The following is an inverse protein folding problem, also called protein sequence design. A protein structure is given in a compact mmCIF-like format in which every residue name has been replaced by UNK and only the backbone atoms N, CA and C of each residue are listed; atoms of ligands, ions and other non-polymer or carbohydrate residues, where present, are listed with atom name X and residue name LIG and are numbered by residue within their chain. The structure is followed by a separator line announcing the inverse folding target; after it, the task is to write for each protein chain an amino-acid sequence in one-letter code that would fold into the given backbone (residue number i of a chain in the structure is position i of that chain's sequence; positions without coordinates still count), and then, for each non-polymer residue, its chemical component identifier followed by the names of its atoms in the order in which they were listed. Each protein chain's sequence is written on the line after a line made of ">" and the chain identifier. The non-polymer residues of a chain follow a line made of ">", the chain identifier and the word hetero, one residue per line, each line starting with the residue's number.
data_IF_358266601308
#
_entry.id   IF_358266601308
#
_cell.length_a   1.000
_cell.length_b   1.000
_cell.length_c   1.000
_cell.angle_alpha   90.00
_cell.angle_beta   90.00
_cell.angle_gamma   90.00
#
_symmetry.space_group_name_H-M   'P 1'
#
loop_
_entity.id
_entity.type
_entity.pdbx_description
1 polymer ?
#
# COMPACT_ATOMS: atom_id res chain seq x y z
N UNK A 1 -9.23 13.61 -8.01
CA UNK A 1 -9.18 11.95 -7.08
C UNK A 1 -10.67 12.46 -6.68
N UNK A 2 -11.73 11.14 -6.20
CA UNK A 2 -12.96 11.57 -5.97
C UNK A 2 -13.06 11.20 -4.26
N UNK A 3 -14.27 12.00 -4.40
CA UNK A 3 -14.47 12.47 -2.94
C UNK A 3 -14.66 10.67 -2.18
N UNK A 4 -14.98 10.04 -2.95
CA UNK A 4 -14.94 8.52 -2.41
C UNK A 4 -13.77 8.08 -1.81
N UNK A 5 -13.25 8.34 -2.92
CA UNK A 5 -11.98 7.46 -2.77
C UNK A 5 -10.64 7.64 -1.67
N UNK A 6 -11.07 9.39 -1.37
CA UNK A 6 -11.00 9.90 -0.09
C UNK A 6 -10.89 9.19 0.72
N UNK A 7 -12.44 9.33 1.33
CA UNK A 7 -12.96 9.13 2.14
C UNK A 7 -12.60 7.57 2.33
N UNK A 8 -12.45 6.09 1.50
CA UNK A 8 -11.85 5.29 1.23
C UNK A 8 -10.34 4.71 1.84
N UNK A 9 -9.29 6.03 1.43
CA UNK A 9 -8.47 6.20 2.33
C UNK A 9 -8.00 6.77 3.15
N UNK A 10 -8.83 7.50 3.92
CA UNK A 10 -8.88 7.82 5.57
C UNK A 10 -9.45 7.04 6.13
N UNK A 11 -10.24 6.16 5.64
CA UNK A 11 -10.63 5.00 6.34
C UNK A 11 -9.69 3.42 6.52
N UNK A 12 -9.02 3.53 5.16
CA UNK A 12 -7.72 2.20 5.33
C UNK A 12 -6.54 2.85 6.04
N UNK A 13 -6.53 4.40 6.27
CA UNK A 13 -4.78 5.05 6.96
C UNK A 13 -5.08 4.50 8.36
N UNK A 14 -6.57 4.13 9.03
CA UNK A 14 -6.50 3.45 10.06
C UNK A 14 -6.62 1.35 10.09
N UNK A 15 -5.04 1.38 11.07
CA UNK A 15 -5.09 -0.31 10.76
C UNK A 15 -5.99 -1.46 10.78
N UNK A 16 -6.54 -1.29 11.69
CA UNK A 16 -7.49 -1.91 12.31
C UNK A 16 -8.61 -2.28 10.65
N UNK A 17 -8.92 -1.25 9.85
CA UNK A 17 -9.68 -1.67 8.87
C UNK A 17 -8.91 -1.92 7.74
N UNK A 18 -7.75 -1.53 7.33
CA UNK A 18 -6.88 -2.18 6.30
C UNK A 18 -6.60 -3.83 6.31
N UNK A 19 -6.36 -3.84 7.64
CA UNK A 19 -6.06 -5.52 8.31
C UNK A 19 -7.75 -6.48 7.68
N UNK A 20 -8.56 -5.36 8.21
CA UNK A 20 -10.14 -6.33 7.72
C UNK A 20 -10.23 -6.24 6.36
N UNK A 21 -9.73 -5.75 5.18
CA UNK A 21 -10.08 -5.12 4.26
C UNK A 21 -9.08 -6.59 3.70
N UNK A 22 -7.83 -6.69 3.85
CA UNK A 22 -6.80 -7.40 4.17
C UNK A 22 -7.03 -8.94 3.45
N UNK A 23 -7.80 -9.23 4.89
CA UNK A 23 -8.62 -10.69 5.29
C UNK A 23 -9.83 -10.68 4.27
N UNK A 24 -10.74 -9.65 3.66
CA UNK A 24 -11.57 -9.63 2.85
C UNK A 24 -11.10 -10.22 1.46
N UNK A 25 -10.19 -9.02 1.36
CA UNK A 25 -9.29 -9.78 -0.20
C UNK A 25 -8.67 -11.04 -0.39
N UNK A 26 -8.03 -11.55 0.99
CA UNK A 26 -7.26 -12.98 1.02
C UNK A 26 -8.44 -14.04 1.17
N UNK A 27 -9.76 -13.49 0.88
CA UNK A 27 -10.94 -14.89 1.15
C UNK A 27 -11.23 -15.14 3.05
N UNK A 28 -10.47 -14.72 3.43
CA UNK A 28 -11.33 -14.44 5.19
C UNK A 28 -12.43 -13.82 5.22
N UNK A 29 -13.44 -13.95 4.23
CA UNK A 29 -14.35 -13.03 3.98
C UNK A 29 -16.28 -12.47 4.97
N UNK A 30 -15.73 -13.33 6.19
CA UNK A 30 -17.00 -13.02 7.03
C UNK A 30 -16.34 -12.88 8.36
N UNK A 31 -17.99 -12.33 9.35
CA UNK A 31 -17.18 -11.51 10.15
C UNK A 31 -16.81 -12.05 11.29
N UNK A 32 -17.03 -13.57 11.94
CA UNK A 32 -16.26 -14.65 12.47
C UNK A 32 -15.09 -15.23 12.50
N UNK A 33 -14.70 -15.18 11.02
CA UNK A 33 -13.22 -15.69 10.48
C UNK A 33 -12.71 -14.90 10.71
N UNK A 34 -12.55 -13.77 10.41
CA UNK A 34 -12.26 -12.32 10.42
C UNK A 34 -11.64 -11.88 12.15
N UNK A 35 -12.66 -12.19 12.90
CA UNK A 35 -12.96 -12.15 14.23
C UNK A 35 -11.89 -13.17 14.90
N UNK A 36 -11.65 -14.36 14.70
CA UNK A 36 -10.66 -15.28 15.24
C UNK A 36 -9.34 -14.90 14.70
N UNK A 37 -8.96 -14.24 13.49
CA UNK A 37 -7.93 -14.30 12.52
C UNK A 37 -6.82 -13.31 13.29
N UNK A 38 -7.65 -12.31 13.89
CA UNK A 38 -7.13 -10.81 14.21
C UNK A 38 -7.35 -10.73 15.64
N UNK A 39 -7.68 -11.94 16.38
CA UNK A 39 -7.91 -11.41 17.83
C UNK A 39 -9.10 -10.92 18.16
N UNK A 40 -9.99 -10.63 17.90
CA UNK A 40 -11.10 -9.94 18.09
C UNK A 40 -12.53 -10.26 18.29
N UNK A 41 -13.23 -9.32 18.98
CA UNK A 41 -14.49 -9.74 19.52
C UNK A 41 -15.06 -9.78 17.82
N UNK A 42 -16.56 -10.72 17.65
CA UNK A 42 -16.99 -10.76 16.50
C UNK A 42 -18.00 -9.76 16.00
N UNK A 43 -18.95 -8.82 17.20
CA UNK A 43 -19.21 -7.40 16.89
C UNK A 43 -18.44 -6.58 16.33
N UNK A 44 -16.56 -6.09 16.77
CA UNK A 44 -16.02 -5.15 16.25
C UNK A 44 -15.72 -5.43 14.27
N UNK A 45 -15.06 -6.97 13.94
CA UNK A 45 -15.42 -7.11 13.30
C UNK A 45 -16.35 -6.97 12.28
N UNK A 46 -17.89 -7.50 12.55
CA UNK A 46 -19.01 -7.30 11.82
C UNK A 46 -19.32 -5.52 11.70
N UNK A 47 -19.22 -4.58 13.09
CA UNK A 47 -18.81 -3.37 12.71
C UNK A 47 -17.88 -2.63 11.35
N UNK A 48 -16.66 -3.15 11.55
CA UNK A 48 -15.65 -2.96 10.53
C UNK A 48 -16.02 -3.10 8.94
N UNK A 49 -16.58 -4.45 9.30
CA UNK A 49 -17.06 -4.71 7.27
C UNK A 49 -17.93 -4.24 7.56
N UNK A 50 -18.90 -3.79 8.18
CA UNK A 50 -20.25 -2.78 7.84
C UNK A 50 -19.98 -1.26 7.06
N UNK A 51 -18.92 -0.87 7.67
CA UNK A 51 -18.18 0.66 6.74
C UNK A 51 -17.42 0.39 6.11
N UNK A 52 -16.53 -0.64 5.70
CA UNK A 52 -15.71 -1.07 4.35
C UNK A 52 -17.22 -0.76 3.41
N UNK A 53 -18.35 -1.63 3.66
CA UNK A 53 -19.62 -1.98 2.68
C UNK A 53 -20.01 -0.23 2.63
N UNK A 54 -19.85 0.58 3.23
CA UNK A 54 -20.88 1.61 3.43
C UNK A 54 -20.25 2.76 2.69
N UNK A 55 -18.65 2.23 2.19
CA UNK A 55 -17.66 3.11 1.17
C UNK A 55 -17.80 2.29 -0.43
N UNK A 56 -18.39 1.39 -0.08
CA UNK A 56 -18.38 0.31 -1.54
C UNK A 56 -17.63 -0.25 -1.65
N UNK A 57 -16.34 -0.35 -1.29
CA UNK A 57 -15.34 -1.18 -1.28
C UNK A 57 -15.09 -2.61 -1.25
N UNK A 58 -16.01 -2.70 -0.18
CA UNK A 58 -16.77 -4.37 -0.61
C UNK A 58 -17.95 -4.28 -0.49
N UNK A 59 -18.70 -5.38 -0.93
CA UNK A 59 -19.40 -5.59 -1.29
C UNK A 59 -19.99 -7.35 -1.17
N UNK A 60 -21.39 -7.48 -0.87
CA UNK A 60 -21.86 -9.00 -0.81
C UNK A 60 -21.68 -9.24 -1.79
N UNK A 61 -20.91 -10.59 -1.93
CA UNK A 61 -20.74 -11.85 -2.23
C UNK A 61 -21.86 -12.96 -2.35
N UNK A 62 -22.34 -13.26 -0.99
CA UNK A 62 -23.41 -14.32 -0.79
C UNK A 62 -24.36 -14.26 0.60
N UNK A 63 -24.80 -14.33 0.42
CA UNK A 63 -25.90 -14.62 1.31
C UNK A 63 -26.41 -16.31 2.23
N UNK A 64 -25.91 -16.54 2.35
CA UNK A 64 -25.84 -18.05 3.18
C UNK A 64 -25.96 -17.91 5.05
N UNK A 65 -25.67 -18.86 5.54
CA UNK A 65 -25.06 -19.08 7.13
C UNK A 65 -24.95 -17.77 7.53
N UNK A 66 -23.67 -17.23 6.87
CA UNK A 66 -23.08 -15.82 7.09
C UNK A 66 -23.03 -15.34 5.84
N UNK A 67 -22.70 -13.92 6.41
CA UNK A 67 -22.68 -12.67 5.37
C UNK A 67 -21.38 -12.75 4.86
N UNK A 68 -21.01 -13.32 3.28
CA UNK A 68 -19.62 -12.98 3.28
C UNK A 68 -19.49 -11.96 2.15
N UNK A 69 -18.15 -11.50 1.94
CA UNK A 69 -17.71 -10.20 1.54
C UNK A 69 -16.76 -10.17 0.33
N UNK A 70 -16.91 -9.47 -0.69
CA UNK A 70 -15.90 -9.33 -1.90
C UNK A 70 -15.56 -8.12 -1.83
N UNK A 71 -14.16 -8.03 -2.26
CA UNK A 71 -13.57 -6.74 -2.90
C UNK A 71 -14.11 -6.42 -4.05
N UNK A 72 -14.26 -4.95 -4.08
CA UNK A 72 -14.21 -4.00 -5.18
C UNK A 72 -13.32 -3.66 -5.83
N UNK A 73 -12.75 -4.69 -6.76
CA UNK A 73 -11.43 -4.12 -7.12
C UNK A 73 -11.34 -3.21 -7.88
N UNK A 74 -12.27 -2.73 -8.70
CA UNK A 74 -12.29 -1.49 -9.43
C UNK A 74 -12.18 -0.23 -8.61
N UNK A 75 -12.71 -0.07 -7.68
CA UNK A 75 -12.33 1.10 -6.62
C UNK A 75 -11.58 1.23 -6.22
N UNK A 76 -10.83 0.00 -5.94
CA UNK A 76 -9.36 -0.63 -4.83
C UNK A 76 -8.03 0.03 -5.94
N UNK A 77 -8.25 -0.32 -6.75
CA UNK A 77 -7.46 0.05 -8.12
C UNK A 77 -7.79 1.74 -8.49
N UNK A 78 -8.93 2.69 -8.50
CA UNK A 78 -9.02 3.84 -8.77
C UNK A 78 -8.22 4.42 -7.42
N UNK A 79 -8.63 4.25 -5.99
CA UNK A 79 -7.49 4.59 -5.29
C UNK A 79 -6.25 4.51 -4.91
N UNK A 80 -6.26 3.27 -5.55
CA UNK A 80 -4.55 2.59 -5.27
C UNK A 80 -3.55 3.70 -6.37
N UNK A 81 -4.15 3.83 -7.76
CA UNK A 81 -3.66 4.90 -8.61
C UNK A 81 -3.41 6.19 -8.15
N UNK A 82 -4.69 6.45 -7.32
CA UNK A 82 -4.94 7.98 -7.33
C UNK A 82 -3.94 8.24 -6.01
N UNK A 83 -3.44 7.28 -5.11
CA UNK A 83 -2.52 7.74 -3.97
C UNK A 83 -1.37 7.48 -5.00
N UNK A 84 -0.87 6.59 -5.56
CA UNK A 84 0.38 6.54 -6.06
C UNK A 84 0.45 7.57 -7.15
N UNK A 85 0.22 8.59 -8.07
CA UNK A 85 -0.08 9.90 -8.43
C UNK A 85 0.46 10.86 -7.78
N UNK A 86 -0.89 11.31 -6.52
CA UNK A 86 -0.90 11.76 -5.74
C UNK A 86 0.89 12.10 -5.31
N UNK A 87 0.94 11.04 -4.62
CA UNK A 87 2.27 10.63 -3.97
C UNK A 87 3.46 11.43 -5.03
N UNK A 88 3.75 10.73 -6.00
CA UNK A 88 5.04 11.30 -7.25
C UNK A 88 4.38 13.17 -7.57
N UNK A 89 3.09 13.48 -7.91
CA UNK A 89 3.00 14.96 -7.34
C UNK A 89 3.35 15.71 -6.49
N UNK A 90 3.19 15.17 -5.46
CA UNK A 90 3.80 15.97 -3.78
C UNK A 90 5.33 15.91 -3.78
N UNK A 91 6.06 14.67 -4.91
CA UNK A 91 7.34 14.76 -5.08
C UNK A 91 8.17 15.97 -5.81
N UNK A 92 7.32 15.90 -7.21
CA UNK A 92 7.47 17.41 -8.01
C UNK A 92 7.73 18.84 -7.21
N UNK A 93 7.38 18.78 -6.48
CA UNK A 93 7.44 20.32 -5.43
C UNK A 93 8.43 20.14 -4.91
N UNK A 94 9.02 19.15 -4.56
CA UNK A 94 10.38 19.15 -4.02
C UNK A 94 11.59 19.25 -4.58
N UNK A 95 12.18 18.54 -5.69
CA UNK A 95 13.14 18.90 -6.34
C UNK A 95 13.29 19.15 -7.84
N UNK A 96 13.88 20.12 -8.19
CA UNK A 96 13.70 20.26 -10.04
C UNK A 96 14.41 19.00 -10.46
N UNK A 97 14.97 17.87 -10.45
CA UNK A 97 15.61 16.84 -10.86
C UNK A 97 14.44 16.22 -10.92
N UNK A 98 13.74 15.80 -10.43
CA UNK A 98 12.85 14.68 -10.06
C UNK A 98 11.35 14.88 -10.98
N UNK A 99 11.50 16.30 -11.28
CA UNK A 99 10.04 16.33 -12.35
C UNK A 99 10.12 15.86 -13.76
N UNK A 100 11.38 15.61 -14.27
CA UNK A 100 11.91 15.15 -15.68
C UNK A 100 11.18 13.54 -15.56
N UNK A 101 11.98 12.73 -14.56
CA UNK A 101 11.71 11.23 -14.01
C UNK A 101 10.05 11.10 -13.56
N UNK A 102 9.46 12.04 -12.91
CA UNK A 102 8.21 11.31 -12.47
C UNK A 102 7.38 11.74 -13.72
N UNK A 103 7.88 13.23 -14.61
CA UNK A 103 7.06 12.86 -16.10
C UNK A 103 6.80 12.01 -16.73
N UNK A 104 8.36 11.31 -16.59
CA UNK A 104 8.31 10.22 -17.77
C UNK A 104 7.54 8.82 -17.53
N UNK A 105 7.84 8.88 -15.66
CA UNK A 105 7.06 7.52 -15.33
C UNK A 105 5.33 7.90 -15.34
N UNK A 106 4.83 8.69 -15.60
CA UNK A 106 3.21 9.13 -15.55
C UNK A 106 2.70 9.27 -16.84
N UNK A 107 3.72 9.57 -17.71
CA UNK A 107 3.44 9.42 -19.36
C UNK A 107 3.91 7.67 -20.17
N UNK A 108 4.40 7.05 -19.15
CA UNK A 108 4.20 5.53 -19.41
C UNK A 108 3.05 5.06 -18.83
N UNK A 109 1.92 5.90 -18.01
CA UNK A 109 1.15 5.26 -17.41
C UNK A 109 1.26 4.01 -16.26
N UNK A 110 0.84 4.71 -14.72
CA UNK A 110 0.85 3.91 -13.50
C UNK A 110 0.56 2.23 -13.90
N UNK A 111 -0.83 1.90 -14.50
CA UNK A 111 -1.43 1.08 -14.54
C UNK A 111 -0.76 0.11 -15.80
N UNK A 112 0.42 0.30 -16.77
CA UNK A 112 1.22 -0.54 -17.38
C UNK A 112 2.29 -0.60 -16.90
N UNK A 113 2.83 0.33 -16.09
CA UNK A 113 3.79 0.01 -14.94
C UNK A 113 4.18 -1.25 -13.96
N UNK A 114 2.78 -0.66 -13.02
CA UNK A 114 2.54 -1.67 -12.08
C UNK A 114 0.70 -2.33 -12.50
N UNK A 115 0.66 -3.35 -13.41
CA UNK A 115 -0.60 -3.86 -13.73
C UNK A 115 -1.57 -4.24 -12.56
N UNK A 116 -2.60 -4.04 -12.62
CA UNK A 116 -3.28 -3.89 -11.54
C UNK A 116 -3.48 -5.63 -10.69
N UNK A 117 -3.07 -6.79 -11.71
CA UNK A 117 -3.27 -7.69 -11.54
C UNK A 117 -2.32 -7.95 -10.29
N UNK A 118 -0.78 -7.55 -10.37
CA UNK A 118 0.27 -7.55 -10.04
C UNK A 118 -0.03 -6.98 -8.31
N UNK A 119 -0.87 -5.66 -8.15
CA UNK A 119 -1.13 -5.34 -6.80
C UNK A 119 -2.27 -6.19 -6.24
N UNK A 120 -3.55 -6.34 -6.90
CA UNK A 120 -4.41 -7.64 -6.26
C UNK A 120 -3.40 -8.62 -5.46
N UNK A 121 -2.44 -9.37 -6.39
CA UNK A 121 -1.86 -10.81 -6.14
C UNK A 121 -1.36 -10.60 -4.53
N UNK A 122 -0.81 -9.07 -4.92
CA UNK A 122 0.41 -9.14 -3.69
C UNK A 122 -0.20 -8.68 -2.03
N UNK A 123 -1.51 -8.07 -2.56
CA UNK A 123 -2.83 -7.58 -1.43
C UNK A 123 -3.39 -8.76 -0.81
N UNK A 124 -4.03 -9.70 -1.91
CA UNK A 124 -4.29 -11.16 -1.42
C UNK A 124 -3.44 -11.91 -0.74
N UNK A 125 -1.94 -11.65 -0.72
CA UNK A 125 -1.06 -12.68 -0.21
C UNK A 125 -0.38 -12.44 0.93
N UNK A 126 -0.90 -10.97 1.16
CA UNK A 126 -0.91 -10.21 2.59
C UNK A 126 -1.39 -10.95 3.70
N UNK A 127 -2.32 -11.34 3.79
CA UNK A 127 -3.09 -12.09 4.59
C UNK A 127 -2.12 -13.27 5.12
N UNK A 128 -1.34 -14.47 4.28
CA UNK A 128 -0.64 -15.60 4.76
C UNK A 128 0.97 -14.79 5.46
N UNK A 129 1.34 -13.54 4.73
CA UNK A 129 2.18 -12.66 5.44
C UNK A 129 1.99 -12.34 6.70
N UNK A 130 1.23 -12.06 7.20
CA UNK A 130 0.76 -11.60 8.24
C UNK A 130 0.74 -12.48 9.48
N UNK A 131 -0.26 -13.87 9.06
CA UNK A 131 -0.33 -15.24 9.83
C UNK A 131 1.31 -15.70 10.29
N UNK A 132 2.28 -15.43 9.03
CA UNK A 132 3.66 -16.12 9.20
C UNK A 132 4.64 -15.58 9.96
N UNK A 133 4.58 -13.74 10.22
CA UNK A 133 4.94 -12.93 11.00
C UNK A 133 4.74 -13.00 12.44
N UNK A 134 3.50 -13.79 12.69
CA UNK A 134 2.51 -13.95 13.93
C UNK A 134 1.95 -12.47 14.40
N UNK A 135 1.70 -11.70 13.28
CA UNK A 135 0.62 -10.64 13.58
C UNK A 135 1.15 -9.53 13.69
N UNK A 136 2.27 -8.97 12.98
CA UNK A 136 3.27 -7.89 13.06
C UNK A 136 2.40 -6.76 12.92
N UNK A 137 3.51 -5.46 13.06
CA UNK A 137 2.39 -4.45 13.32
C UNK A 137 1.62 -4.12 12.55
N UNK A 138 0.36 -3.52 12.48
CA UNK A 138 -0.69 -3.16 11.28
C UNK A 138 0.14 -1.84 10.53
N UNK A 139 -0.24 -2.25 9.58
CA UNK A 139 0.04 -0.88 8.47
C UNK A 139 -1.69 -0.04 7.87
N UNK A 140 -1.71 0.80 7.78
CA UNK A 140 -2.07 2.11 7.18
C UNK A 140 -2.07 1.61 5.47
N UNK A 141 -2.74 2.13 4.72
CA UNK A 141 -2.72 2.20 3.32
C UNK A 141 -1.44 2.78 2.85
N UNK A 142 -1.49 4.10 3.63
CA UNK A 142 -0.31 4.71 2.85
C UNK A 142 1.09 3.78 3.21
N UNK A 143 1.28 3.57 4.48
CA UNK A 143 2.50 2.60 4.36
C UNK A 143 2.01 0.76 3.64
N UNK A 144 1.55 0.76 3.72
CA UNK A 144 1.34 -0.52 2.60
C UNK A 144 2.12 -0.15 1.37
N UNK A 145 1.23 0.75 0.61
CA UNK A 145 1.13 0.89 -0.74
C UNK A 145 2.97 1.60 -0.27
N UNK A 146 3.46 1.94 0.83
CA UNK A 146 5.46 2.11 -0.12
C UNK A 146 5.92 0.79 0.66
N UNK A 147 5.69 -0.02 1.29
CA UNK A 147 6.13 -0.98 1.61
C UNK A 147 6.01 -2.03 0.79
N UNK A 148 4.76 -1.71 -0.74
CA UNK A 148 4.74 -2.65 -1.57
C UNK A 148 6.30 -2.19 -2.71
N UNK A 149 6.33 -1.08 -2.55
CA UNK A 149 7.02 -0.68 -3.72
C UNK A 149 9.22 -1.10 -3.21
N UNK A 150 9.02 -0.80 -1.80
CA UNK A 150 9.98 -1.17 -1.18
C UNK A 150 10.51 -2.70 -1.11
N UNK A 151 9.34 -3.52 -1.05
CA UNK A 151 9.53 -5.02 -1.49
C UNK A 151 9.78 -5.41 -3.37
N UNK A 152 9.03 -4.37 -4.08
CA UNK A 152 9.64 -4.78 -5.32
C UNK A 152 10.75 -4.29 -5.68
N UNK A 153 11.27 -3.34 -4.79
CA UNK A 153 13.28 -2.55 -5.11
C UNK A 153 13.96 -3.63 -4.38
N UNK A 154 13.46 -4.26 -3.79
CA UNK A 154 14.62 -5.48 -3.25
C UNK A 154 14.62 -7.16 -3.88
N UNK A 155 13.37 -7.08 -3.97
CA UNK A 155 13.41 -8.26 -5.65
C UNK A 155 13.93 -8.19 -6.45
N UNK A 156 14.64 -7.09 -7.31
CA UNK A 156 15.66 -6.69 -8.11
C UNK A 156 16.95 -7.17 -7.36
N UNK A 157 16.76 -7.25 -6.10
CA UNK A 157 18.57 -7.26 -5.75
C UNK A 157 18.55 -8.67 -5.70
N UNK A 158 19.16 -9.74 -6.64
CA UNK A 158 19.22 -11.28 -6.69
C UNK A 158 19.48 -12.35 -5.13
N UNK A 159 18.76 -12.49 -5.09
CA UNK A 159 18.26 -13.31 -3.48
C UNK A 159 19.39 -14.73 -4.22
N UNK A 160 20.10 -15.44 -3.92
CA UNK A 160 20.80 -16.71 -3.55
C UNK A 160 20.38 -17.99 -4.81
N UNK A 161 20.48 -17.18 -6.16
CA UNK A 161 20.32 -18.02 -7.58
C UNK A 161 19.10 -18.15 -8.14
N UNK A 162 18.21 -17.43 -7.68
CA UNK A 162 16.56 -17.20 -7.85
C UNK A 162 16.35 -15.24 -8.33
N UNK A 163 16.19 -15.24 -9.49
CA UNK A 163 15.60 -13.76 -10.23
C UNK A 163 14.46 -14.10 -10.17
N UNK A 164 13.85 -13.55 -8.82
CA UNK A 164 12.72 -13.08 -8.75
C UNK A 164 11.55 -12.14 -9.12
N UNK A 165 12.58 -10.68 -9.56
CA UNK A 165 12.71 -9.54 -10.57
C UNK A 165 12.26 -9.97 -11.48
N UNK A 166 12.78 -10.82 -12.70
CA UNK A 166 12.44 -11.37 -14.19
C UNK A 166 11.26 -12.15 -13.99
N UNK A 167 11.07 -13.07 -12.96
CA UNK A 167 9.76 -13.87 -12.71
C UNK A 167 8.28 -13.14 -12.59
N UNK A 168 8.87 -12.11 -11.82
CA UNK A 168 7.77 -10.96 -11.56
C UNK A 168 7.52 -10.40 -13.37
N UNK A 169 8.57 -9.65 -13.47
CA UNK A 169 8.22 -9.08 -14.48
C UNK A 169 7.61 -9.88 -16.12
N UNK A 170 7.75 -11.01 -15.98
CA UNK A 170 6.80 -11.93 -17.11
C UNK A 170 5.65 -12.75 -16.42
N UNK A 171 5.01 -12.71 -14.95
CA UNK A 171 4.34 -13.54 -14.94
C UNK A 171 3.41 -12.31 -15.02
N UNK A 172 3.48 -10.97 -14.84
CA UNK A 172 2.85 -9.83 -14.56
C UNK A 172 2.68 -8.92 -15.82
N UNK A 173 3.41 -9.48 -17.06
CA UNK A 173 3.43 -9.24 -17.99
C UNK A 173 3.86 -7.38 -18.06
N UNK A 174 4.98 -6.66 -17.35
CA UNK A 174 5.13 -5.43 -16.78
C UNK A 174 5.49 -5.06 -17.75
N UNK A 175 5.29 -3.56 -18.40
CA UNK A 175 5.42 -2.89 -19.82
C UNK A 175 6.60 -2.04 -20.14
N UNK A 176 7.24 -2.08 -18.82
CA UNK A 176 8.59 -1.41 -18.61
C UNK A 176 9.39 -1.45 -17.35
N UNK A 177 10.04 -2.48 -17.25
CA UNK A 177 11.07 -3.07 -16.46
C UNK A 177 11.87 -1.73 -15.76
N UNK A 178 12.72 -1.25 -16.77
CA UNK A 178 13.28 -0.15 -15.74
C UNK A 178 13.01 0.90 -15.25
N UNK A 179 11.68 1.30 -15.98
CA UNK A 179 10.64 2.34 -15.18
C UNK A 179 9.85 1.90 -14.15
N UNK A 180 9.54 0.50 -13.95
CA UNK A 180 8.88 -0.34 -12.92
C UNK A 180 10.24 -0.29 -11.53
N UNK A 181 11.30 -0.45 -11.98
CA UNK A 181 12.27 -0.18 -10.80
C UNK A 181 12.63 1.61 -10.43
N UNK A 182 12.48 2.22 -11.48
CA UNK A 182 12.36 3.86 -11.01
C UNK A 182 11.45 4.23 -10.07
N UNK A 183 10.68 3.41 -10.48
CA UNK A 183 8.96 3.84 -9.65
C UNK A 183 9.07 3.09 -8.47
N UNK A 184 9.67 2.63 -7.98
CA UNK A 184 9.59 1.34 -7.06
C UNK A 184 11.06 2.50 -5.67
N UNK A 185 12.07 2.48 -7.04
CA UNK A 185 13.31 3.42 -5.78
C UNK A 185 12.65 4.66 -5.45
N UNK A 186 11.90 5.64 -6.14
CA UNK A 186 11.58 6.99 -6.06
C UNK A 186 10.24 6.87 -4.94
N UNK A 187 9.55 5.64 -5.15
CA UNK A 187 8.41 5.43 -3.89
C UNK A 187 8.97 4.91 -2.38
N UNK A 188 10.24 4.32 -2.41
CA UNK A 188 10.97 4.06 -1.33
C UNK A 188 11.65 4.81 -0.66
N UNK A 189 12.22 5.86 -1.50
CA UNK A 189 12.65 7.00 -0.75
C UNK A 189 11.60 7.84 0.37
N UNK A 190 10.79 8.13 -0.41
CA UNK A 190 9.57 8.47 0.76
C UNK A 190 9.69 7.41 1.72
N UNK A 191 9.68 6.36 2.11
CA UNK A 191 9.70 6.18 3.42
C UNK A 191 10.78 6.90 4.21
N UNK A 192 11.80 7.14 4.08
CA UNK A 192 12.99 7.55 4.79
C UNK A 192 13.58 8.63 4.38
N UNK A 193 12.97 9.44 3.52
CA UNK A 193 13.55 11.13 2.96
C UNK A 193 13.51 12.46 4.40
N UNK A 194 12.00 11.97 5.11
CA UNK A 194 12.07 12.97 6.24
C UNK A 194 12.95 13.00 6.84
N UNK A 195 13.39 11.70 8.16
CA UNK A 195 13.97 10.80 8.20
C UNK A 195 15.75 11.24 7.74
N UNK A 196 15.50 11.05 6.72
CA UNK A 196 16.76 11.73 6.34
C UNK A 196 17.40 12.98 6.44
N UNK A 197 16.47 14.06 6.05
CA UNK A 197 16.48 15.55 6.11
C UNK A 197 16.70 15.57 7.61
N UNK A 198 15.74 15.71 8.22
CA UNK A 198 15.81 15.11 10.11
C UNK A 198 17.37 15.21 10.67
N UNK A 199 17.73 14.08 9.44
CA UNK A 199 19.22 13.38 10.91
C UNK A 199 20.54 14.66 9.70
N UNK A 200 20.13 14.95 8.38
CA UNK A 200 21.20 15.44 7.83
C UNK A 200 21.50 17.23 8.35
N UNK A 201 20.02 18.15 8.41
CA UNK A 201 19.98 19.26 8.77
C UNK A 201 20.48 18.94 10.26
N UNK A 202 20.66 18.06 11.24
CA UNK A 202 20.37 18.02 12.72
C UNK A 202 22.67 18.22 12.55
N UNK A 203 23.08 17.23 11.60
CA UNK A 203 24.50 17.45 11.39
C UNK A 203 25.41 18.30 11.05
N UNK A 204 23.95 18.99 10.17
CA UNK A 204 25.20 20.24 9.16
C UNK A 204 24.80 21.58 10.18
N UNK A 205 23.64 21.63 10.82
CA UNK A 205 23.36 22.82 11.55
C UNK A 205 24.18 23.01 13.21
N UNK A 206 24.32 21.69 13.59
CA UNK A 206 24.89 21.41 15.09
C UNK A 206 23.61 20.94 16.14
N UNK A 207 24.15 21.06 17.15
CA UNK A 207 22.97 21.17 18.49
C UNK A 207 22.13 22.09 18.40
N UNK A 208 20.43 21.63 18.64
CA UNK A 208 19.38 22.52 18.98
C UNK A 208 19.79 23.20 20.31
N UNK A 209 21.04 24.62 20.13
CA UNK A 209 20.62 24.38 21.52
C UNK A 209 19.26 25.44 21.67
N UNK A 210 18.48 24.32 22.80
CA UNK A 210 17.40 25.12 23.23
C UNK A 210 17.69 26.20 24.53
N UNK A 211 17.58 27.15 23.81
CA UNK A 211 17.40 28.36 24.88
C UNK A 211 16.57 27.79 25.99
N UNK A 212 16.74 27.28 26.76
CA UNK A 212 16.14 27.02 28.29
C UNK A 212 15.37 28.88 28.40
N UNK A 213 14.66 28.92 28.51
CA UNK A 213 13.48 29.66 28.89
C UNK A 213 13.69 29.25 30.49
N UNK A 214 14.65 29.90 31.10
CA UNK A 214 14.30 30.35 32.70
C UNK A 214 13.27 30.81 32.91
#
# INVERSE_FOLDING_TARGET
>A
MSEKTNQIEKLLSVPEYMAVFLFVAGGNNYASAIAKRLDKKQPTASKQLKKLEETELIEVAERGKAKKFKVNWDIFFEMFYNHLNSSLEYRKGTLIEDIKDINSLQEEGLRNLVPPELVKTVFKGYTSGIEVVGGGRKKGFGEMVMSFFSALKNMHEEIEGENYWEKLIEEYNVGNEDKLYELADTMEIYNWFLEYNAITSRLLIGPFEGKGNE
#
